data_IF_667505637586
#
_entry.id   IF_667505637586
#
_cell.length_a   1.000
_cell.length_b   1.000
_cell.length_c   1.000
_cell.angle_alpha   90.00
_cell.angle_beta   90.00
_cell.angle_gamma   90.00
#
_symmetry.space_group_name_H-M   'P 1'
#
loop_
_entity.id
_entity.type
_entity.pdbx_description
1 polymer ?
#
# COMPACT_ATOMS: atom_id res chain seq x y z
N UNK A 1 14.63 15.58 -30.24
CA UNK A 1 14.63 14.60 -29.36
C UNK A 1 14.96 15.51 -28.22
N UNK A 2 13.92 16.00 -27.49
CA UNK A 2 14.01 16.79 -26.19
C UNK A 2 12.74 16.09 -25.16
N UNK A 3 14.14 15.06 -24.20
CA UNK A 3 13.28 15.52 -23.11
C UNK A 3 13.49 16.00 -22.07
N UNK A 4 12.42 17.29 -21.56
CA UNK A 4 12.71 17.81 -20.70
C UNK A 4 12.33 17.28 -19.29
N UNK A 5 12.89 17.72 -18.49
CA UNK A 5 12.57 17.49 -17.04
C UNK A 5 11.42 17.71 -16.52
N UNK A 6 10.69 16.57 -15.47
CA UNK A 6 9.30 17.07 -15.11
C UNK A 6 9.58 18.07 -13.93
N UNK A 7 8.64 18.97 -13.74
CA UNK A 7 9.51 19.83 -12.61
C UNK A 7 9.13 19.43 -10.97
N UNK A 8 10.12 19.13 -10.46
CA UNK A 8 10.56 18.60 -9.17
C UNK A 8 9.49 19.02 -7.61
N UNK A 9 9.09 20.30 -7.98
CA UNK A 9 8.78 20.98 -6.95
C UNK A 9 7.10 20.93 -6.83
N UNK A 10 6.47 21.13 -7.29
CA UNK A 10 4.83 21.36 -7.22
C UNK A 10 4.09 19.81 -6.93
N UNK A 11 4.75 18.55 -7.33
CA UNK A 11 3.58 17.47 -7.62
C UNK A 11 3.59 16.79 -6.33
N UNK A 12 4.06 16.96 -4.82
CA UNK A 12 4.06 16.23 -3.97
C UNK A 12 2.40 16.55 -2.85
N UNK A 13 2.12 18.20 -3.73
CA UNK A 13 0.66 18.71 -3.39
C UNK A 13 -0.19 18.23 -4.02
N UNK A 14 -0.03 17.69 -5.25
CA UNK A 14 -1.18 17.29 -6.27
C UNK A 14 -1.17 15.77 -6.46
N UNK A 15 -0.10 15.25 -5.79
CA UNK A 15 -0.41 13.54 -5.39
C UNK A 15 -1.64 13.05 -4.80
N UNK A 16 -1.35 14.02 -3.07
CA UNK A 16 -2.50 14.26 -2.54
C UNK A 16 -4.29 14.42 -3.18
N UNK A 17 -4.06 15.80 -3.98
CA UNK A 17 -5.43 16.07 -4.13
C UNK A 17 -6.15 15.27 -5.19
N UNK A 18 -5.34 14.53 -6.50
CA UNK A 18 -5.83 14.08 -7.46
C UNK A 18 -6.26 12.51 -7.20
N UNK A 19 -5.98 11.93 -5.77
CA UNK A 19 -6.66 10.31 -5.10
C UNK A 19 -7.25 10.49 -4.38
N UNK A 20 -8.04 11.91 -3.99
CA UNK A 20 -9.01 12.29 -2.90
C UNK A 20 -9.86 12.56 -3.48
N UNK A 21 -9.84 13.69 -4.83
CA UNK A 21 -10.76 14.26 -5.66
C UNK A 21 -12.18 12.94 -6.21
N UNK A 22 -11.66 11.38 -6.65
CA UNK A 22 -12.38 10.23 -6.62
C UNK A 22 -12.93 9.60 -5.63
N UNK A 23 -12.47 10.32 -4.04
CA UNK A 23 -13.54 9.51 -3.56
C UNK A 23 -14.39 10.46 -3.08
N UNK A 24 -15.07 11.64 -3.55
CA UNK A 24 -16.20 12.15 -2.68
C UNK A 24 -17.21 12.49 -3.76
N UNK A 25 -18.09 11.54 -3.70
CA UNK A 25 -19.28 11.85 -4.10
C UNK A 25 -20.17 13.07 -3.07
N UNK A 26 -20.41 14.40 -3.61
CA UNK A 26 -20.99 15.00 -3.06
C UNK A 26 -22.26 14.64 -2.17
N UNK A 27 -22.21 15.18 -0.86
CA UNK A 27 -23.61 15.60 -0.15
C UNK A 27 -23.18 16.61 1.15
N UNK A 28 -24.30 17.51 1.13
CA UNK A 28 -24.84 19.11 2.01
C UNK A 28 -25.06 18.29 3.03
N UNK A 29 -24.43 18.39 4.40
CA UNK A 29 -25.09 18.99 4.95
C UNK A 29 -24.41 19.51 6.60
N UNK A 30 -25.27 20.75 7.17
CA UNK A 30 -24.94 21.35 8.38
C UNK A 30 -24.87 20.46 9.73
N UNK A 31 -24.54 20.98 10.51
CA UNK A 31 -24.42 21.31 11.79
C UNK A 31 -23.60 21.82 13.06
N UNK A 32 -23.86 22.92 14.04
CA UNK A 32 -22.94 22.85 14.58
C UNK A 32 -22.47 22.44 16.14
N UNK A 33 -21.33 22.56 16.63
CA UNK A 33 -20.94 22.70 18.06
C UNK A 33 -21.07 21.86 18.92
N UNK A 34 -19.84 22.26 19.87
CA UNK A 34 -19.58 22.07 21.26
C UNK A 34 -19.43 20.89 22.39
N UNK A 35 -17.88 21.12 22.97
CA UNK A 35 -17.90 20.80 24.44
C UNK A 35 -16.99 19.38 24.87
N UNK A 36 -16.10 20.18 25.36
CA UNK A 36 -15.03 19.64 26.04
C UNK A 36 -15.33 18.69 26.92
N UNK A 37 -14.73 17.19 27.62
CA UNK A 37 -14.27 16.73 29.00
C UNK A 37 -13.02 15.78 28.72
N UNK A 38 -12.49 15.57 29.52
CA UNK A 38 -11.47 15.08 30.43
C UNK A 38 -11.64 14.25 30.94
N UNK A 39 -10.99 12.77 30.48
CA UNK A 39 -11.42 11.70 31.39
C UNK A 39 -10.02 10.34 31.78
N UNK A 40 -9.55 10.34 32.26
CA UNK A 40 -8.86 9.21 33.20
C UNK A 40 -8.62 7.92 32.36
N UNK A 41 -6.88 7.56 32.27
CA UNK A 41 -6.77 6.53 31.36
C UNK A 41 -7.15 5.69 32.19
N UNK A 42 -7.66 4.17 31.77
CA UNK A 42 -8.02 2.94 32.10
C UNK A 42 -7.46 2.17 31.38
N UNK A 43 -6.58 1.08 32.42
CA UNK A 43 -5.84 0.18 31.05
C UNK A 43 -6.95 -0.99 30.78
N UNK A 44 -7.67 -0.97 29.85
CA UNK A 44 -8.47 -2.19 28.95
C UNK A 44 -7.56 -3.00 28.16
N UNK A 45 -7.31 -4.46 28.92
CA UNK A 45 -7.02 -5.50 28.33
C UNK A 45 -8.21 -5.57 26.57
N UNK A 46 -7.51 -5.10 25.40
CA UNK A 46 -8.08 -4.93 24.23
C UNK A 46 -8.32 -6.37 23.48
N UNK A 47 -9.17 -7.01 23.42
CA UNK A 47 -9.04 -8.31 22.98
C UNK A 47 -9.41 -8.05 21.33
N UNK A 48 -8.74 -8.89 20.91
CA UNK A 48 -8.93 -8.92 19.10
C UNK A 48 -10.12 -7.97 18.04
N UNK A 49 -11.09 -7.96 18.90
CA UNK A 49 -12.38 -7.50 18.44
C UNK A 49 -12.20 -6.34 18.89
N UNK A 50 -11.80 -5.32 19.65
CA UNK A 50 -11.38 -3.53 19.91
C UNK A 50 -11.06 -3.61 19.18
N UNK A 51 -9.28 -4.28 18.78
CA UNK A 51 -8.28 -3.98 17.93
C UNK A 51 -9.11 -3.58 16.70
N UNK A 52 -9.73 -4.78 15.41
CA UNK A 52 -10.12 -4.38 14.65
C UNK A 52 -11.73 -3.43 14.32
N UNK A 53 -11.85 -2.78 15.59
CA UNK A 53 -13.11 -1.89 15.90
C UNK A 53 -12.46 -1.08 15.62
N UNK A 54 -11.40 -0.70 16.43
CA UNK A 54 -10.47 0.75 16.35
C UNK A 54 -9.88 0.58 14.41
N UNK A 55 -9.21 -0.29 14.21
CA UNK A 55 -8.92 -0.20 12.97
C UNK A 55 -9.58 0.16 12.02
N UNK A 56 -10.66 -0.24 12.02
CA UNK A 56 -12.15 -0.04 11.02
C UNK A 56 -12.85 1.52 11.60
N UNK A 57 -12.36 1.92 12.61
CA UNK A 57 -12.99 3.22 13.50
C UNK A 57 -11.78 4.01 13.85
N UNK A 58 -10.48 3.92 12.93
CA UNK A 58 -9.67 4.81 12.82
C UNK A 58 -9.82 5.09 11.57
N UNK A 59 -10.24 6.51 11.84
CA UNK A 59 -10.93 8.05 10.82
C UNK A 59 -10.37 7.84 9.22
N UNK A 60 -11.44 7.31 8.95
CA UNK A 60 -10.99 7.24 7.61
C UNK A 60 -10.29 7.84 7.06
N UNK A 61 -10.62 9.01 6.79
CA UNK A 61 -9.90 10.03 6.19
C UNK A 61 -8.00 9.96 6.57
N UNK A 62 -7.55 8.94 7.43
CA UNK A 62 -6.11 8.73 7.26
C UNK A 62 -5.89 7.77 6.48
N UNK A 63 -6.48 6.99 5.90
CA UNK A 63 -6.52 5.83 5.23
C UNK A 63 -6.97 6.00 3.88
N UNK A 64 -6.18 5.91 2.54
CA UNK A 64 -6.62 5.46 1.57
C UNK A 64 -7.24 4.26 1.42
N UNK A 65 -8.25 4.00 1.28
CA UNK A 65 -8.84 2.57 0.38
C UNK A 65 -8.76 2.27 -0.62
N UNK A 66 -8.57 1.49 -1.18
CA UNK A 66 -8.87 1.06 -2.76
C UNK A 66 -10.32 1.52 -3.15
N UNK A 67 -10.28 1.80 -4.50
CA UNK A 67 -11.52 2.07 -5.43
C UNK A 67 -10.42 1.05 -6.37
N UNK A 68 -10.94 0.41 -6.92
CA UNK A 68 -10.78 -0.96 -7.72
C UNK A 68 -10.13 -0.17 -9.37
N UNK A 69 -9.22 -0.12 -9.75
CA UNK A 69 -9.15 0.31 -11.24
C UNK A 69 -10.12 -0.29 -12.01
N UNK A 70 -10.41 1.04 -13.24
CA UNK A 70 -11.77 0.74 -14.16
C UNK A 70 -11.37 -0.94 -14.97
N UNK A 71 -10.34 -1.39 -14.80
CA UNK A 71 -10.09 -2.49 -15.91
C UNK A 71 -10.26 -3.94 -14.85
N UNK A 72 -10.19 -3.77 -13.26
CA UNK A 72 -9.83 -4.81 -12.22
C UNK A 72 -11.61 -5.15 -11.94
N UNK A 73 -11.39 -6.33 -12.19
CA UNK A 73 -12.67 -6.97 -11.50
C UNK A 73 -12.49 -7.65 -10.44
N UNK A 74 -12.93 -6.97 -9.56
CA UNK A 74 -12.67 -7.42 -7.58
C UNK A 74 -13.59 -8.75 -7.85
N UNK A 75 -12.79 -10.02 -7.06
CA UNK A 75 -14.32 -11.49 -6.92
C UNK A 75 -14.45 -10.99 -5.92
N UNK A 76 -15.63 -11.82 -5.78
CA UNK A 76 -16.25 -11.90 -4.22
C UNK A 76 -15.39 -12.97 -3.36
N UNK A 77 -15.16 -12.44 -2.53
CA UNK A 77 -13.61 -12.33 -1.52
C UNK A 77 -12.38 -12.39 -1.41
N UNK A 78 -12.50 -11.46 -2.48
CA UNK A 78 -10.93 -10.93 -2.95
C UNK A 78 -10.60 -9.64 -1.38
N UNK A 79 -9.22 -9.82 -0.70
CA UNK A 79 -8.84 -8.91 -0.18
C UNK A 79 -9.16 -8.01 -0.11
N UNK A 80 -9.38 -6.84 0.91
CA UNK A 80 -9.81 -5.41 0.70
C UNK A 80 -8.22 -5.07 1.15
N UNK A 81 -7.94 -4.19 0.48
CA UNK A 81 -6.41 -3.46 0.70
C UNK A 81 -6.95 -1.90 1.24
N UNK A 82 -6.57 -1.56 2.62
CA UNK A 82 -6.08 0.14 2.83
C UNK A 82 -4.93 0.00 3.19
N UNK A 83 -4.32 1.08 3.22
CA UNK A 83 -3.15 1.84 2.97
C UNK A 83 -2.71 3.01 3.76
N UNK A 84 -1.94 3.50 4.63
CA UNK A 84 -2.12 4.80 5.77
C UNK A 84 -1.54 5.74 4.39
N UNK A 85 -1.54 6.92 4.77
CA UNK A 85 -0.86 8.11 4.14
C UNK A 85 0.69 7.92 4.27
N UNK A 86 0.73 7.61 5.29
CA UNK A 86 2.63 7.35 5.39
C UNK A 86 2.90 6.30 4.90
N UNK A 87 2.67 5.16 4.62
CA UNK A 87 2.90 4.34 3.89
C UNK A 87 2.95 4.55 2.52
N UNK A 88 1.56 5.47 1.77
CA UNK A 88 1.39 6.00 0.69
C UNK A 88 2.67 6.73 0.10
N UNK A 89 2.87 7.70 1.03
CA UNK A 89 4.28 8.58 0.93
C UNK A 89 5.45 7.82 0.67
N UNK A 90 5.77 7.03 1.59
CA UNK A 90 7.20 6.13 1.52
C UNK A 90 6.99 5.54 0.73
N UNK A 91 5.93 5.02 -0.57
CA UNK A 91 6.06 4.71 -1.95
C UNK A 91 6.36 5.61 -2.96
N UNK A 92 5.90 6.71 -2.81
CA UNK A 92 5.84 8.10 -3.69
C UNK A 92 6.90 8.47 -3.69
N UNK A 93 7.37 8.67 -2.79
CA UNK A 93 8.40 9.48 -2.45
C UNK A 93 9.64 8.40 -2.77
N UNK A 94 9.96 7.23 -3.12
CA UNK A 94 10.72 6.10 -3.51
C UNK A 94 10.87 6.70 -5.25
N UNK A 95 9.22 5.71 -5.60
CA UNK A 95 9.08 6.03 -6.71
C UNK A 95 9.46 7.37 -7.84
N UNK A 96 9.01 8.19 -7.20
CA UNK A 96 9.06 9.58 -8.06
C UNK A 96 10.69 10.07 -7.96
N UNK A 97 11.92 9.48 -6.76
CA UNK A 97 13.18 10.22 -6.85
C UNK A 97 13.68 9.78 -8.35
N UNK A 98 13.51 8.97 -8.91
CA UNK A 98 14.29 8.63 -10.07
C UNK A 98 12.82 7.57 -10.86
N UNK A 99 12.26 8.40 -12.05
CA UNK A 99 11.86 8.14 -13.11
C UNK A 99 12.55 6.93 -14.21
N UNK A 100 13.39 7.21 -14.25
CA UNK A 100 14.46 6.03 -15.38
C UNK A 100 14.39 4.82 -15.49
N UNK A 101 13.97 4.59 -14.67
CA UNK A 101 14.03 2.85 -14.64
C UNK A 101 12.76 2.66 -13.25
N UNK A 102 12.78 1.42 -13.30
CA UNK A 102 11.46 0.93 -12.52
C UNK A 102 12.34 0.15 -10.99
N UNK A 103 11.65 0.57 -9.70
CA UNK A 103 12.09 0.82 -8.31
C UNK A 103 10.60 0.02 -7.72
N UNK A 104 11.05 -0.55 -6.92
CA UNK A 104 10.09 -1.14 -6.01
C UNK A 104 10.99 -2.03 -4.98
N UNK A 105 9.70 -2.07 -3.62
CA UNK A 105 10.21 -2.71 -2.45
C UNK A 105 9.00 -3.51 -1.73
N UNK A 106 8.98 -3.74 -0.35
CA UNK A 106 7.67 -4.65 0.06
C UNK A 106 6.82 -3.74 1.07
N UNK A 107 5.94 -4.06 0.74
CA UNK A 107 4.20 -3.57 2.13
C UNK A 107 4.71 -4.47 3.16
N UNK A 108 4.16 -3.38 4.24
CA UNK A 108 4.47 -4.54 5.47
C UNK A 108 3.15 -3.71 6.56
N UNK A 109 2.46 -4.34 7.08
CA UNK A 109 1.52 -3.87 8.17
C UNK A 109 0.75 -5.66 8.37
N UNK A 110 -0.50 -5.35 8.78
CA UNK A 110 -1.58 -6.43 9.76
C UNK A 110 -2.40 -6.66 8.68
N UNK A 111 -2.46 -7.94 8.64
CA UNK A 111 -3.88 -8.84 7.76
C UNK A 111 -5.48 -8.76 8.81
N UNK A 112 -6.38 -8.15 8.46
CA UNK A 112 -7.23 -8.46 9.16
C UNK A 112 -8.39 -9.32 9.07
N UNK A 113 -8.75 -10.09 9.89
CA UNK A 113 -9.75 -11.07 10.07
C UNK A 113 -11.45 -10.67 10.16
N UNK A 114 -11.98 -11.61 9.70
CA UNK A 114 -13.31 -11.15 10.09
C UNK A 114 -13.72 -12.38 11.69
N UNK A 115 -14.79 -12.02 12.01
CA UNK A 115 -15.10 -12.56 13.52
C UNK A 115 -15.06 -14.17 13.54
N UNK A 116 -15.23 -14.85 12.22
CA UNK A 116 -14.99 -16.51 11.75
C UNK A 116 -13.51 -16.61 11.80
N UNK A 117 -12.68 -15.70 12.04
CA UNK A 117 -11.24 -16.03 11.51
C UNK A 117 -10.83 -15.57 10.06
N UNK A 118 -11.36 -16.09 9.13
CA UNK A 118 -11.08 -15.89 7.57
C UNK A 118 -10.21 -14.50 7.46
N UNK A 119 -9.50 -14.45 6.89
CA UNK A 119 -8.78 -13.04 6.11
C UNK A 119 -9.77 -12.47 5.18
N UNK A 120 -10.21 -10.97 5.42
CA UNK A 120 -10.70 -10.59 4.78
C UNK A 120 -10.48 -9.12 3.92
N UNK A 121 -8.83 -8.75 4.70
CA UNK A 121 -8.23 -7.78 4.11
C UNK A 121 -7.10 -7.53 4.41
N UNK A 122 -6.15 -6.50 4.22
CA UNK A 122 -4.64 -6.30 4.51
C UNK A 122 -4.84 -4.07 4.95
N UNK A 123 -3.88 -4.00 5.58
CA UNK A 123 -3.96 -2.93 6.29
C UNK A 123 -2.33 -2.70 6.20
N UNK A 124 -2.34 -1.73 5.16
CA UNK A 124 -0.84 -1.23 4.56
C UNK A 124 -0.19 -0.72 5.43
N UNK A 125 0.94 -0.17 6.44
CA UNK A 125 1.55 0.66 7.41
C UNK A 125 2.81 1.03 6.75
N UNK A 126 3.19 0.40 6.25
CA UNK A 126 5.06 1.27 6.12
C UNK A 126 5.33 0.09 5.00
N UNK A 127 6.01 1.22 3.83
CA UNK A 127 7.31 0.50 2.59
C UNK A 127 8.53 0.76 2.94
N UNK A 128 8.94 -0.37 2.50
CA UNK A 128 10.36 -0.48 2.78
C UNK A 128 10.89 -0.68 1.07
N UNK A 129 11.92 0.03 0.90
CA UNK A 129 12.63 0.25 -0.20
C UNK A 129 13.49 -1.04 -0.52
N UNK A 130 13.61 -1.52 -2.28
CA UNK A 130 14.47 -2.50 -2.47
C UNK A 130 16.36 -1.65 -2.21
N UNK A 131 17.13 -2.34 -0.89
CA UNK A 131 17.96 -1.13 -1.29
C UNK A 131 19.28 -1.98 -2.22
N UNK A 132 18.87 -2.83 -3.17
CA UNK A 132 19.54 -3.04 -4.54
C UNK A 132 18.47 -4.04 -5.22
N UNK A 133 18.37 -3.19 -6.22
CA UNK A 133 17.51 -3.89 -7.16
C UNK A 133 18.45 -3.85 -8.85
N UNK A 134 19.68 -4.92 -8.93
CA UNK A 134 20.06 -4.81 -10.11
C UNK A 134 18.87 -4.94 -11.06
N UNK A 135 17.84 -3.58 -11.46
CA UNK A 135 17.12 -3.65 -12.82
C UNK A 135 17.70 -3.27 -13.60
N UNK A 136 17.35 -3.37 -15.13
CA UNK A 136 17.39 -2.58 -16.00
C UNK A 136 16.05 -1.77 -16.43
N UNK A 137 15.86 -1.11 -17.21
CA UNK A 137 14.78 -0.34 -17.42
C UNK A 137 13.61 -0.48 -17.28
N UNK A 138 12.91 -1.78 -17.09
CA UNK A 138 11.64 -2.49 -17.10
C UNK A 138 11.51 -4.06 -16.58
N UNK A 139 12.12 -4.19 -15.42
CA UNK A 139 12.58 -5.40 -14.87
C UNK A 139 13.00 -4.89 -13.22
N UNK A 140 12.02 -5.93 -12.11
CA UNK A 140 12.53 -5.31 -10.99
C UNK A 140 12.52 -6.51 -10.26
N UNK A 141 13.71 -7.27 -9.73
CA UNK A 141 14.05 -8.08 -9.21
C UNK A 141 14.43 -8.55 -7.65
N UNK A 142 14.25 -9.32 -6.94
CA UNK A 142 14.70 -9.27 -5.41
C UNK A 142 16.29 -9.62 -5.18
N UNK A 143 16.90 -9.47 -4.84
CA UNK A 143 18.57 -9.91 -5.00
C UNK A 143 18.97 -11.07 -3.51
N UNK A 144 19.65 -11.60 -3.37
CA UNK A 144 19.63 -12.48 -1.53
C UNK A 144 20.12 -11.08 -0.73
N UNK A 145 20.88 -10.08 -0.92
CA UNK A 145 21.54 -9.12 -0.43
C UNK A 145 19.90 -8.12 -0.16
N UNK A 146 18.96 -7.99 -0.91
CA UNK A 146 18.00 -7.17 -0.47
C UNK A 146 17.07 -8.49 0.52
N UNK A 147 16.50 -9.49 0.04
CA UNK A 147 15.97 -10.30 1.15
C UNK A 147 16.61 -10.31 2.45
N UNK A 148 18.26 -10.57 2.71
CA UNK A 148 19.01 -10.38 4.00
C UNK A 148 18.41 -9.20 4.79
N UNK A 149 18.81 -7.75 4.01
CA UNK A 149 18.26 -6.84 4.35
C UNK A 149 17.05 -6.86 5.32
N UNK A 150 16.24 -7.15 4.54
CA UNK A 150 14.49 -6.98 5.15
C UNK A 150 14.80 -8.28 6.25
N UNK A 151 15.06 -8.91 6.27
CA UNK A 151 15.02 -9.95 7.35
C UNK A 151 15.67 -9.64 8.57
N UNK A 152 17.00 -8.56 8.35
CA UNK A 152 17.56 -7.68 9.82
C UNK A 152 16.62 -6.97 10.35
N UNK A 153 15.61 -5.83 9.10
CA UNK A 153 14.59 -5.06 9.70
C UNK A 153 13.46 -5.98 10.53
N UNK A 154 13.15 -6.58 9.70
CA UNK A 154 12.03 -7.49 10.25
C UNK A 154 12.28 -7.74 11.89
N UNK A 155 13.55 -8.36 12.45
CA UNK A 155 13.58 -8.88 13.47
C UNK A 155 14.33 -7.25 14.21
N UNK A 156 14.61 -6.38 13.84
CA UNK A 156 14.47 -5.27 14.89
C UNK A 156 13.41 -4.85 15.21
N UNK A 157 12.03 -5.08 14.16
CA UNK A 157 10.52 -4.58 14.56
C UNK A 157 10.19 -5.32 15.47
N UNK A 158 10.74 -6.72 15.28
CA UNK A 158 10.10 -7.88 15.87
C UNK A 158 10.74 -7.59 17.84
N UNK A 159 11.85 -7.40 17.98
CA UNK A 159 12.76 -6.73 19.00
C UNK A 159 12.22 -6.05 19.69
N UNK A 160 12.06 -4.40 18.81
CA UNK A 160 10.90 -3.85 19.13
C UNK A 160 9.65 -3.59 19.88
N UNK A 161 8.78 -4.78 19.79
CA UNK A 161 7.87 -5.50 19.63
C UNK A 161 6.60 -4.86 18.85
N UNK A 162 6.79 -4.63 17.37
CA UNK A 162 6.10 -4.50 16.35
C UNK A 162 5.81 -5.63 15.57
N UNK A 163 4.94 -5.60 15.50
CA UNK A 163 4.29 -7.01 14.60
C UNK A 163 3.89 -7.35 13.39
N UNK A 164 4.32 -6.48 12.55
CA UNK A 164 3.92 -6.39 11.38
C UNK A 164 4.40 -7.40 10.05
N UNK A 165 3.46 -8.09 9.60
CA UNK A 165 3.56 -8.72 8.62
C UNK A 165 3.80 -8.39 7.23
N UNK A 166 4.58 -8.97 6.54
CA UNK A 166 4.86 -8.75 4.98
C UNK A 166 3.36 -9.08 4.00
N UNK A 167 3.34 -7.92 3.54
CA UNK A 167 1.94 -8.34 3.13
C UNK A 167 1.74 -7.95 1.23
N UNK A 168 3.36 -7.76 0.95
CA UNK A 168 2.84 -7.66 -0.59
C UNK A 168 4.50 -7.01 -0.99
N UNK A 169 4.41 -6.45 -2.19
CA UNK A 169 5.14 -5.80 -3.04
C UNK A 169 4.82 -4.39 -3.57
N UNK A 170 5.53 -3.41 -3.78
CA UNK A 170 5.46 -2.58 -4.77
C UNK A 170 6.36 -2.40 -5.75
N UNK A 171 5.98 -1.72 -6.92
CA UNK A 171 7.27 -1.30 -7.86
C UNK A 171 6.40 -0.41 -8.64
N UNK A 172 6.86 0.76 -9.89
CA UNK A 172 6.84 1.51 -10.58
C UNK A 172 6.98 0.37 -12.27
N UNK A 173 5.95 1.24 -12.68
CA UNK A 173 6.29 1.44 -14.18
C UNK A 173 5.88 2.83 -14.92
N UNK A 174 7.48 3.63 -14.68
CA UNK A 174 7.35 4.73 -15.35
C UNK A 174 6.79 4.88 -16.97
N UNK A 175 6.03 6.03 -16.98
CA UNK A 175 5.15 5.91 -18.48
C UNK A 175 4.80 5.22 -19.30
N UNK A 176 4.15 4.13 -18.75
CA UNK A 176 4.05 2.51 -19.20
C UNK A 176 2.12 2.14 -18.86
N UNK A 177 1.74 2.63 -17.75
CA UNK A 177 0.48 2.16 -17.62
C UNK A 177 0.60 1.02 -16.35
N UNK A 178 -0.45 0.87 -15.33
CA UNK A 178 -0.33 0.05 -14.53
C UNK A 178 -1.61 -1.39 -15.01
N UNK A 179 0.14 -2.84 -14.94
CA UNK A 179 -0.58 -3.59 -15.53
C UNK A 179 0.81 -5.00 -14.91
N UNK A 180 0.23 -6.12 -14.80
CA UNK A 180 1.51 -7.26 -14.18
C UNK A 180 1.74 -7.71 -15.55
N UNK A 181 3.23 -7.10 -15.38
CA UNK A 181 3.95 -8.17 -16.98
C UNK A 181 3.81 -9.21 -16.62
N UNK A 182 4.19 -10.69 -17.82
CA UNK A 182 4.89 -12.02 -16.86
C UNK A 182 5.72 -11.81 -16.20
N UNK A 183 7.21 -11.14 -15.93
CA UNK A 183 8.11 -10.82 -15.13
C UNK A 183 7.47 -10.67 -13.91
N UNK A 184 6.47 -9.60 -13.45
CA UNK A 184 6.28 -9.54 -12.34
C UNK A 184 5.56 -10.39 -11.94
N UNK A 185 4.76 -11.35 -12.66
CA UNK A 185 4.24 -12.39 -12.40
C UNK A 185 5.16 -13.81 -11.45
N UNK A 186 6.29 -13.56 -11.78
CA UNK A 186 6.97 -13.95 -11.85
C UNK A 186 7.54 -13.75 -10.57
N UNK A 187 7.97 -12.47 -10.12
CA UNK A 187 8.00 -11.98 -8.67
C UNK A 187 6.98 -12.43 -8.08
N UNK A 188 5.59 -12.44 -8.43
CA UNK A 188 4.51 -12.60 -7.10
C UNK A 188 4.47 -13.93 -6.82
N UNK A 189 5.40 -14.83 -7.60
CA UNK A 189 4.98 -16.00 -7.03
C UNK A 189 5.51 -16.86 -6.03
N UNK A 190 6.81 -15.31 -5.65
CA UNK A 190 6.97 -15.20 -3.93
C UNK A 190 6.26 -14.98 -2.97
N UNK A 191 5.07 -14.71 -3.43
CA UNK A 191 3.92 -13.65 -2.61
C UNK A 191 2.96 -15.28 -2.09
N UNK A 192 2.73 -15.56 -1.24
CA UNK A 192 2.07 -17.16 -1.93
C UNK A 192 0.85 -16.79 -0.84
N UNK A 193 0.48 -16.12 0.14
CA UNK A 193 -0.60 -15.94 1.17
C UNK A 193 -1.59 -15.28 0.15
N UNK A 194 -2.64 -16.01 0.36
CA UNK A 194 -4.16 -15.36 -0.70
C UNK A 194 -4.25 -13.94 -0.64
N UNK A 195 -4.16 -13.01 0.99
CA UNK A 195 -4.46 -11.92 1.34
C UNK A 195 -2.75 -10.93 0.71
N UNK A 196 -1.75 -11.58 0.23
CA UNK A 196 -0.64 -10.84 -0.71
C UNK A 196 -0.61 -9.72 -1.76
N UNK A 197 -0.46 -8.67 -1.76
CA UNK A 197 -0.66 -8.09 -3.06
C UNK A 197 0.38 -7.43 -3.68
N UNK A 198 0.50 -6.74 -4.76
CA UNK A 198 1.28 -6.29 -5.96
C UNK A 198 0.53 -4.34 -5.99
N UNK A 199 1.24 -3.63 -5.16
CA UNK A 199 0.91 -1.77 -6.01
C UNK A 199 2.04 -2.05 -7.22
N UNK A 200 1.84 -1.50 -8.36
CA UNK A 200 1.59 -0.62 -9.44
C UNK A 200 1.65 0.32 -9.60
N UNK A 201 2.61 1.52 -9.45
CA UNK A 201 2.22 2.62 -9.74
C UNK A 201 3.04 2.74 -11.08
N UNK A 202 2.64 3.88 -11.80
CA UNK A 202 3.07 5.22 -12.70
C UNK A 202 3.21 6.12 -11.93
N UNK A 203 4.07 6.88 -11.74
CA UNK A 203 4.67 7.92 -11.26
C UNK A 203 4.44 9.35 -12.24
N UNK A 204 4.94 8.71 -13.63
CA UNK A 204 4.84 10.04 -14.61
C UNK A 204 3.60 9.96 -14.94
N UNK A 205 2.48 9.05 -14.75
CA UNK A 205 0.80 9.07 -15.08
C UNK A 205 0.12 9.60 -13.79
N UNK A 206 0.53 9.42 -12.89
CA UNK A 206 0.04 9.92 -11.70
C UNK A 206 -1.29 8.58 -11.34
N UNK A 207 -1.15 7.01 -11.89
CA UNK A 207 -1.95 6.07 -11.83
C UNK A 207 -1.33 5.12 -11.06
N UNK A 208 -1.75 4.50 -10.50
CA UNK A 208 -1.67 3.38 -9.42
C UNK A 208 -2.53 2.39 -8.66
N UNK A 209 -2.50 1.07 -8.68
CA UNK A 209 -3.41 -0.04 -8.71
C UNK A 209 -2.98 -1.27 -7.41
N UNK A 210 -3.70 -1.25 -6.70
CA UNK A 210 -3.78 -2.54 -6.36
C UNK A 210 -3.85 -4.01 -6.82
N UNK A 211 -2.69 -5.06 -7.15
CA UNK A 211 -3.72 -5.92 -7.49
C UNK A 211 -3.36 -6.65 -6.46
N UNK A 212 -4.93 -8.02 -6.17
CA UNK A 212 -4.85 -8.41 -5.00
C UNK A 212 -4.42 -9.92 -5.24
N UNK A 213 -3.88 -11.26 -4.79
CA UNK A 213 -3.54 -12.76 -5.29
C UNK A 213 -4.98 -12.91 -5.49
N UNK A 214 -5.58 -13.24 -3.86
CA UNK A 214 -7.04 -14.06 -3.71
C UNK A 214 -6.74 -15.36 -3.77
N UNK A 215 -7.41 -16.13 -3.65
CA UNK A 215 -7.72 -17.29 -3.30
C UNK A 215 -6.72 -17.90 -5.04
N UNK A 216 -7.04 -17.77 -6.31
CA UNK A 216 -6.52 -18.22 -7.48
C UNK A 216 -5.51 -17.43 -7.93
N UNK A 217 -4.72 -16.81 -7.49
CA UNK A 217 -3.63 -15.99 -7.26
C UNK A 217 -3.58 -14.91 -8.52
N UNK A 218 -2.73 -13.73 -8.66
CA UNK A 218 -2.86 -13.03 -9.15
C UNK A 218 -2.84 -12.85 -10.37
N UNK A 219 -3.82 -12.00 -10.60
CA UNK A 219 -4.46 -11.14 -12.42
C UNK A 219 -3.54 -10.53 -12.67
N UNK A 220 -2.87 -10.40 -13.94
CA UNK A 220 -2.66 -9.48 -15.04
C UNK A 220 -3.42 -8.31 -15.00
#
# INVERSE_FOLDING_TARGET
MNNSPCDESRHSAEYLEHWATQSLGQDDADVSSNHKQTGSLRMISSTAEEAVAVALDLDSSRFLRRVATQKELLRAGDPQVAMTQTAYRQVMDHLTADTTREYGGLLYGQRIKAADGTYVGVLVLHAEPAAFSPGNSHRMSFTQETWLAYERMEDQWREAGIQWERLGWYHSHPDFSIFLSNHDLDVCSLFRHPTHVALVVDPCRLEGGFFVRGMEGFRP
#
